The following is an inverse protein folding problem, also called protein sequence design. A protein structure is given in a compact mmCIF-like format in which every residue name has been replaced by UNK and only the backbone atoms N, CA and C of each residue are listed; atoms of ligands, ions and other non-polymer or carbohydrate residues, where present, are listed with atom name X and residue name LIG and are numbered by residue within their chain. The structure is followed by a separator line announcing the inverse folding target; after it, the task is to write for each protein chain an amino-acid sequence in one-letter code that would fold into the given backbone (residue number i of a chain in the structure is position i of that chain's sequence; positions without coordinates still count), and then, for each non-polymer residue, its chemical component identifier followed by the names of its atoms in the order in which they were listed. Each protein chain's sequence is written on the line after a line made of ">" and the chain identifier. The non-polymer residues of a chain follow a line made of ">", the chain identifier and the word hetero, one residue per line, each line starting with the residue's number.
data_IF_629836496395
#
_entry.id   IF_629836496395
#
_cell.length_a   1.000
_cell.length_b   1.000
_cell.length_c   1.000
_cell.angle_alpha   90.00
_cell.angle_beta   90.00
_cell.angle_gamma   90.00
#
_symmetry.space_group_name_H-M   'P 1'
#
loop_
_entity.id
_entity.type
_entity.pdbx_description
1 polymer ?
#
# COMPACT_ATOMS: atom_id res chain seq x y z
N UNK A 1 -27.98 25.03 -27.39
CA UNK A 1 -27.36 23.82 -25.82
C UNK A 1 -26.00 23.95 -25.76
N UNK A 2 -25.81 24.98 -24.10
CA UNK A 2 -24.17 24.74 -24.32
C UNK A 2 -23.53 23.29 -24.24
N UNK A 3 -22.49 23.30 -24.85
CA UNK A 3 -21.60 21.86 -25.21
C UNK A 3 -20.91 21.76 -24.12
N UNK A 4 -20.91 22.53 -22.73
CA UNK A 4 -20.13 22.19 -21.59
C UNK A 4 -20.65 21.16 -20.74
N UNK A 5 -21.88 21.35 -20.72
CA UNK A 5 -23.02 20.92 -19.87
C UNK A 5 -22.51 19.19 -19.70
N UNK A 6 -22.90 18.42 -20.93
CA UNK A 6 -22.37 16.49 -20.74
C UNK A 6 -20.84 16.61 -20.14
N UNK A 7 -19.80 17.70 -20.63
CA UNK A 7 -18.36 17.55 -19.65
C UNK A 7 -18.29 17.27 -18.67
N UNK A 8 -19.49 18.02 -17.84
CA UNK A 8 -18.93 18.03 -16.25
C UNK A 8 -20.27 16.94 -15.44
N UNK A 9 -21.05 16.33 -16.67
CA UNK A 9 -21.81 15.17 -16.06
C UNK A 9 -21.04 14.44 -16.22
N UNK A 10 -19.67 13.76 -16.50
CA UNK A 10 -18.49 12.89 -16.00
C UNK A 10 -18.04 12.88 -15.46
N UNK A 11 -17.54 14.40 -14.41
CA UNK A 11 -16.78 14.21 -13.44
C UNK A 11 -16.58 13.50 -12.01
N UNK A 12 -17.75 12.99 -11.28
CA UNK A 12 -17.83 12.30 -10.27
C UNK A 12 -17.78 10.64 -10.90
N UNK A 13 -17.56 10.58 -11.89
CA UNK A 13 -16.75 8.95 -12.18
C UNK A 13 -15.22 9.00 -12.25
N UNK A 14 -14.70 10.25 -11.94
CA UNK A 14 -13.13 10.45 -11.85
C UNK A 14 -12.52 10.21 -10.30
N UNK A 15 -13.85 10.14 -9.29
CA UNK A 15 -13.41 10.10 -7.87
C UNK A 15 -13.24 8.55 -7.18
N UNK A 16 -13.85 7.85 -8.08
CA UNK A 16 -13.91 6.59 -7.26
C UNK A 16 -12.24 5.54 -7.52
N UNK A 17 -11.60 6.19 -8.54
CA UNK A 17 -10.44 5.61 -8.28
C UNK A 17 -9.13 6.06 -7.15
N UNK A 18 -9.39 6.68 -6.17
CA UNK A 18 -8.57 7.09 -5.34
C UNK A 18 -8.10 6.72 -4.19
N UNK A 19 -6.78 6.19 -4.12
CA UNK A 19 -5.98 5.41 -2.98
C UNK A 19 -5.99 6.28 -1.53
N UNK A 20 -6.01 5.95 -0.96
CA UNK A 20 -6.06 6.66 0.47
C UNK A 20 -5.03 5.86 1.79
N UNK A 21 -3.97 6.65 1.77
CA UNK A 21 -2.87 6.46 1.93
C UNK A 21 -2.63 6.85 3.66
N UNK A 22 -2.00 6.19 4.70
CA UNK A 22 -1.84 6.82 5.91
C UNK A 22 -0.56 6.11 6.30
N UNK A 23 0.26 6.92 7.08
CA UNK A 23 1.63 6.60 7.22
C UNK A 23 1.71 6.39 8.48
N UNK A 24 2.02 4.97 9.39
CA UNK A 24 2.06 4.75 10.77
C UNK A 24 3.63 4.23 11.56
N UNK A 25 3.63 4.71 12.50
CA UNK A 25 4.67 4.75 12.98
C UNK A 25 4.66 3.12 14.01
N UNK A 26 4.83 2.37 13.64
CA UNK A 26 4.89 0.62 14.47
C UNK A 26 5.74 0.72 15.36
N UNK A 27 5.47 0.20 16.39
CA UNK A 27 6.37 0.04 17.41
C UNK A 27 5.95 -1.34 17.87
N UNK A 28 7.60 -2.25 17.65
CA UNK A 28 7.00 -3.98 18.28
C UNK A 28 8.49 -4.50 18.78
N UNK A 29 8.50 -5.32 19.63
CA UNK A 29 9.57 -6.10 20.02
C UNK A 29 9.38 -7.44 19.68
N UNK A 30 10.68 -8.15 19.09
CA UNK A 30 10.73 -9.62 18.99
C UNK A 30 10.96 -10.41 20.31
N UNK A 31 11.45 -9.76 21.26
CA UNK A 31 12.08 -10.35 21.74
C UNK A 31 10.98 -9.60 23.08
N UNK A 32 9.80 -10.21 24.42
CA UNK A 32 9.63 -9.35 25.42
C UNK A 32 10.71 -8.90 26.38
N UNK A 33 11.64 -9.27 26.57
CA UNK A 33 12.74 -8.77 27.41
C UNK A 33 13.98 -7.36 26.34
N UNK A 34 13.35 -8.03 24.89
CA UNK A 34 14.62 -6.63 24.39
C UNK A 34 13.89 -5.13 24.02
N UNK A 35 14.84 -4.52 23.50
CA UNK A 35 14.33 -3.01 22.81
C UNK A 35 12.98 -3.15 22.28
N UNK A 36 12.65 -2.07 22.27
CA UNK A 36 11.68 -1.93 21.42
C UNK A 36 12.30 -1.54 20.16
N UNK A 37 11.80 -1.85 18.78
CA UNK A 37 12.12 -1.43 17.57
C UNK A 37 10.81 -0.48 16.99
N UNK A 38 10.92 0.21 16.15
CA UNK A 38 10.30 0.54 15.12
C UNK A 38 10.29 0.87 13.98
N UNK A 39 9.14 1.09 13.23
CA UNK A 39 8.82 0.91 11.76
C UNK A 39 8.09 1.73 11.16
N UNK A 40 8.55 2.50 10.30
CA UNK A 40 7.30 3.30 9.33
C UNK A 40 6.26 2.47 8.35
N UNK A 41 5.35 1.83 8.53
CA UNK A 41 4.68 1.55 7.97
C UNK A 41 3.47 2.23 7.21
N UNK A 42 2.87 1.58 6.15
CA UNK A 42 1.77 2.48 5.03
C UNK A 42 0.93 1.38 4.94
N UNK A 43 -0.27 2.29 4.95
CA UNK A 43 -1.45 1.36 4.61
C UNK A 43 -2.45 2.48 3.63
N UNK A 44 -2.28 0.84 2.15
CA UNK A 44 -2.62 1.73 1.32
C UNK A 44 -4.42 1.51 0.82
N UNK A 45 -5.08 2.17 0.73
CA UNK A 45 -6.65 1.79 0.80
C UNK A 45 -7.24 2.39 -0.71
N UNK A 46 -7.57 1.25 -1.80
CA UNK A 46 -8.16 1.83 -2.76
C UNK A 46 -9.13 0.86 -3.08
N UNK A 47 -10.23 1.34 -4.42
CA UNK A 47 -11.67 0.73 -4.83
C UNK A 47 -11.28 -1.04 -4.60
N UNK A 48 -9.91 -1.84 -4.97
CA UNK A 48 -9.99 -2.71 -5.15
C UNK A 48 -9.50 -3.94 -3.95
N UNK A 49 -8.52 -3.54 -3.21
CA UNK A 49 -7.59 -3.87 -2.34
C UNK A 49 -6.75 -2.87 -1.63
N UNK A 50 -6.40 -3.42 -0.18
CA UNK A 50 -5.87 -2.94 0.55
C UNK A 50 -4.87 -3.33 0.96
N UNK A 51 -3.59 -2.77 1.07
CA UNK A 51 -2.17 -2.79 1.32
C UNK A 51 -1.62 -2.72 2.65
N UNK A 52 -0.71 -3.53 3.16
CA UNK A 52 -0.34 -2.71 4.37
C UNK A 52 1.25 -2.96 4.37
N UNK A 53 2.33 -2.39 4.43
CA UNK A 53 3.64 -2.85 4.03
C UNK A 53 4.32 -1.66 4.13
N UNK A 54 5.75 -1.53 4.53
CA UNK A 54 6.70 -0.64 5.06
C UNK A 54 7.57 0.27 4.13
N UNK A 55 7.12 1.31 4.57
CA UNK A 55 8.05 2.49 4.00
C UNK A 55 8.93 2.70 3.28
N UNK A 56 9.90 1.67 3.41
CA UNK A 56 11.00 1.40 2.45
C UNK A 56 10.66 0.42 0.89
N UNK A 57 10.02 0.25 0.98
CA UNK A 57 8.95 -0.18 -0.65
C UNK A 57 8.43 1.26 -1.48
N UNK A 58 8.19 1.96 -0.43
CA UNK A 58 8.07 3.07 -1.44
C UNK A 58 8.77 3.80 -2.13
N UNK A 59 10.28 4.03 -1.05
CA UNK A 59 11.24 4.32 -1.66
C UNK A 59 12.15 4.07 -2.26
N UNK A 60 12.02 2.34 -2.70
CA UNK A 60 12.74 1.74 -3.39
C UNK A 60 12.08 1.59 -4.91
N UNK A 61 10.62 1.62 -4.85
CA UNK A 61 10.13 2.22 -6.28
C UNK A 61 10.17 3.73 -6.45
N UNK A 62 10.32 4.36 -5.75
CA UNK A 62 10.69 5.95 -6.46
C UNK A 62 12.03 5.54 -6.75
N UNK A 63 13.10 5.37 -6.03
CA UNK A 63 14.38 5.06 -6.92
C UNK A 63 14.72 4.46 -7.75
N UNK A 64 13.95 3.19 -7.76
CA UNK A 64 13.79 2.25 -9.36
C UNK A 64 13.39 3.18 -10.21
N UNK A 65 12.76 4.27 -9.73
CA UNK A 65 11.40 5.18 -11.09
C UNK A 65 12.82 6.29 -11.70
N UNK A 66 13.73 6.63 -10.79
CA UNK A 66 14.51 7.44 -11.10
C UNK A 66 15.57 6.78 -12.30
N UNK A 67 16.21 6.11 -11.36
CA UNK A 67 17.46 5.03 -11.50
C UNK A 67 17.09 4.19 -13.08
N UNK A 68 15.68 3.81 -13.12
CA UNK A 68 15.73 3.44 -14.07
C UNK A 68 15.89 1.61 -14.54
N UNK A 69 15.76 1.30 -12.79
CA UNK A 69 16.30 0.25 -12.28
C UNK A 69 14.85 -0.85 -12.44
N UNK A 70 14.93 -1.95 -11.98
CA UNK A 70 14.36 -2.91 -11.29
C UNK A 70 14.94 -3.56 -10.04
N UNK A 71 15.18 -3.33 -8.88
CA UNK A 71 15.76 -3.10 -7.43
C UNK A 71 14.50 -3.74 -6.54
N UNK A 72 14.68 -5.04 -6.13
CA UNK A 72 13.60 -5.32 -5.09
C UNK A 72 13.84 -5.53 -3.86
N UNK A 73 12.86 -4.59 -2.41
CA UNK A 73 13.49 -4.76 -1.55
C UNK A 73 13.10 -5.95 -0.99
N UNK A 74 13.89 -6.29 0.25
CA UNK A 74 13.31 -7.64 0.67
C UNK A 74 13.41 -7.07 2.13
N UNK A 75 12.47 -6.33 2.62
CA UNK A 75 12.34 -6.35 4.01
C UNK A 75 11.94 -7.57 4.71
N UNK A 76 12.79 -7.94 5.37
CA UNK A 76 12.69 -8.70 6.55
C UNK A 76 11.85 -8.54 7.74
N UNK A 77 11.81 -7.59 7.96
CA UNK A 77 11.17 -7.21 8.96
C UNK A 77 9.54 -6.91 9.33
N UNK A 78 8.96 -7.05 8.00
CA UNK A 78 7.42 -6.63 7.85
C UNK A 78 7.37 -7.28 6.70
N UNK A 79 6.68 -8.25 6.51
CA UNK A 79 6.21 -8.29 4.90
C UNK A 79 4.78 -7.69 4.26
N UNK A 80 4.81 -7.03 3.59
CA UNK A 80 3.84 -6.66 2.73
C UNK A 80 2.57 -7.54 2.74
N UNK A 81 1.58 -6.65 3.77
CA UNK A 81 0.16 -7.68 3.38
C UNK A 81 -0.88 -7.07 2.42
N UNK A 82 -1.36 -7.97 1.58
CA UNK A 82 -2.07 -7.41 0.42
C UNK A 82 -3.92 -8.17 1.12
N UNK A 83 -4.94 -7.54 0.33
CA UNK A 83 -6.43 -7.59 1.00
C UNK A 83 -7.04 -6.86 0.08
N UNK A 84 -7.82 -8.19 -0.93
CA UNK A 84 -8.87 -7.75 -2.04
C UNK A 84 -10.39 -7.10 -0.88
N UNK A 85 -10.41 -6.22 -1.51
CA UNK A 85 -12.04 -5.33 -0.81
C UNK A 85 -12.79 -6.50 -1.06
N UNK A 86 -14.01 -6.97 -0.16
CA UNK A 86 -15.03 -7.94 -0.08
C UNK A 86 -14.28 -9.26 0.19
N UNK A 87 -13.52 -9.85 -0.46
CA UNK A 87 -12.77 -10.91 0.29
C UNK A 87 -13.06 -11.19 1.86
N UNK A 88 -13.51 -12.25 2.41
CA UNK A 88 -13.85 -12.22 3.88
C UNK A 88 -12.84 -14.19 3.77
N UNK A 89 -11.67 -14.08 4.23
CA UNK A 89 -11.07 -15.94 4.54
C UNK A 89 -11.82 -16.65 5.04
N UNK A 90 -11.78 -17.63 4.38
CA UNK A 90 -12.44 -18.76 4.78
C UNK A 90 -10.70 -19.44 5.70
N UNK A 91 -9.76 -19.02 4.49
CA UNK A 91 -8.71 -19.20 5.43
C UNK A 91 -7.50 -18.23 4.68
N UNK A 92 -7.30 -17.61 6.05
CA UNK A 92 -5.96 -16.67 6.22
C UNK A 92 -5.11 -15.38 5.43
N UNK A 93 -5.09 -14.22 5.67
CA UNK A 93 -4.54 -13.32 5.36
C UNK A 93 -3.30 -13.76 3.96
N UNK A 94 -3.53 -13.69 2.63
CA UNK A 94 -1.92 -13.33 1.83
C UNK A 94 -1.26 -12.48 2.19
N UNK A 95 0.33 -12.90 2.61
CA UNK A 95 1.69 -12.51 2.64
C UNK A 95 1.48 -12.45 1.15
N UNK A 96 1.53 -10.78 0.51
CA UNK A 96 2.07 -11.17 -1.12
C UNK A 96 3.34 -11.14 -1.36
N UNK A 97 4.30 -12.22 -1.50
CA UNK A 97 5.33 -11.71 -1.90
C UNK A 97 5.44 -11.45 -3.25
N UNK A 98 4.48 -11.34 -3.91
CA UNK A 98 4.65 -10.21 -5.43
C UNK A 98 5.05 -9.07 -5.57
N UNK A 99 4.94 -8.46 -4.18
CA UNK A 99 5.92 -7.40 -3.98
C UNK A 99 7.26 -7.15 -4.20
N UNK A 100 7.46 -8.06 -5.24
CA UNK A 100 9.19 -8.44 -5.18
C UNK A 100 9.28 -7.37 -6.65
#
# INVERSE_FOLDING_TARGET
>A
MNKLVPLLLLFPFLLSAQTHRFIYEMKYKTDPAGDSQTLTMVLDVNPDEVKFYNMKYIETDSLNKVRNTRSYSWDTEAPAIVRKRGYQPQHGISADRRFI
#
